data_IF_774579531446
#
_entry.id   IF_774579531446
#
_cell.length_a   1.000
_cell.length_b   1.000
_cell.length_c   1.000
_cell.angle_alpha   90.00
_cell.angle_beta   90.00
_cell.angle_gamma   90.00
#
_symmetry.space_group_name_H-M   'P 1'
#
loop_
_entity.id
_entity.type
_entity.pdbx_description
1 polymer ?
#
# COMPACT_ATOMS: atom_id res chain seq x y z
N UNK A 1 -3.95 -6.76 -28.41
CA UNK A 1 -2.83 -7.35 -27.82
C UNK A 1 -2.41 -7.85 -28.78
N UNK A 2 -0.52 -8.13 -28.74
CA UNK A 2 0.08 -8.69 -29.28
C UNK A 2 1.29 -9.93 -28.89
N UNK A 3 1.62 -10.89 -29.61
CA UNK A 3 2.24 -11.97 -29.04
C UNK A 3 4.03 -11.72 -29.30
N UNK A 4 4.63 -10.96 -29.69
CA UNK A 4 5.80 -10.37 -29.72
C UNK A 4 6.25 -10.29 -27.97
N UNK A 5 7.44 -11.37 -28.05
CA UNK A 5 8.57 -11.81 -26.57
C UNK A 5 8.92 -10.69 -26.14
N UNK A 6 9.61 -10.00 -26.89
CA UNK A 6 10.71 -8.96 -26.67
C UNK A 6 10.08 -7.78 -25.82
N UNK A 7 8.76 -7.14 -26.00
CA UNK A 7 8.40 -5.77 -25.64
C UNK A 7 6.71 -5.50 -25.09
N UNK A 8 7.33 -5.65 -23.61
CA UNK A 8 5.67 -5.38 -23.01
C UNK A 8 4.81 -4.34 -23.56
N UNK A 9 4.52 -3.38 -23.85
CA UNK A 9 4.16 -2.34 -25.09
C UNK A 9 4.59 -1.89 -26.00
N UNK A 10 3.72 -0.87 -26.97
CA UNK A 10 4.67 -0.28 -28.06
C UNK A 10 3.41 0.89 -28.49
N UNK A 11 3.84 2.07 -28.40
CA UNK A 11 2.73 3.27 -29.92
C UNK A 11 3.04 2.98 -31.10
N UNK A 12 2.11 2.92 -31.76
CA UNK A 12 2.76 3.02 -33.04
C UNK A 12 1.77 4.37 -33.99
N UNK A 13 2.10 5.21 -34.04
CA UNK A 13 2.40 6.44 -34.72
C UNK A 13 1.38 6.41 -35.94
N UNK A 14 1.82 5.77 -37.00
CA UNK A 14 1.04 5.48 -38.21
C UNK A 14 0.04 4.89 -38.20
N UNK A 15 -0.32 3.57 -37.12
CA UNK A 15 -1.76 3.05 -37.37
C UNK A 15 -2.38 3.93 -35.95
N UNK A 16 -2.17 4.38 -34.92
CA UNK A 16 -2.32 5.30 -34.30
C UNK A 16 -3.31 4.10 -32.65
N UNK A 17 -2.14 2.85 -32.79
CA UNK A 17 -2.55 1.90 -32.06
C UNK A 17 -1.39 1.73 -30.44
N UNK A 18 -2.14 1.81 -30.06
CA UNK A 18 -1.24 1.09 -28.83
C UNK A 18 -0.85 -0.53 -28.62
N UNK A 19 -0.31 -0.93 -28.37
CA UNK A 19 -0.39 -2.28 -28.88
C UNK A 19 0.23 -2.89 -27.18
N UNK A 20 -0.23 -4.45 -26.84
CA UNK A 20 0.22 -4.27 -25.42
C UNK A 20 0.61 -6.02 -25.96
N UNK A 21 1.81 -6.38 -24.97
CA UNK A 21 1.94 -7.91 -25.02
C UNK A 21 0.87 -9.23 -24.14
N UNK A 22 0.33 -9.72 -25.10
CA UNK A 22 -0.81 -10.20 -24.76
C UNK A 22 -0.59 -11.27 -23.05
N UNK A 23 0.75 -12.14 -23.67
CA UNK A 23 0.82 -12.86 -22.14
C UNK A 23 1.26 -12.03 -21.27
N UNK A 24 1.89 -10.98 -21.18
CA UNK A 24 1.86 -9.65 -20.04
C UNK A 24 0.59 -9.29 -19.57
N UNK A 25 -0.44 -9.08 -20.27
CA UNK A 25 -1.71 -8.60 -19.83
C UNK A 25 -2.68 -9.62 -19.01
N UNK A 26 -2.57 -11.26 -19.59
CA UNK A 26 -2.54 -12.12 -19.15
C UNK A 26 -2.31 -12.43 -17.59
N UNK A 27 -1.18 -12.27 -17.51
CA UNK A 27 -0.48 -13.02 -16.30
C UNK A 27 0.18 -12.28 -15.24
N UNK A 28 0.24 -11.36 -15.54
CA UNK A 28 0.99 -9.69 -14.90
C UNK A 28 0.01 -9.35 -14.06
N UNK A 29 -0.05 -9.02 -12.39
CA UNK A 29 -1.20 -8.15 -11.73
C UNK A 29 -1.61 -7.01 -12.20
N UNK A 30 -2.80 -6.72 -12.28
CA UNK A 30 -3.40 -5.50 -13.17
C UNK A 30 -2.80 -4.00 -12.85
N UNK A 31 -2.16 -3.64 -12.06
CA UNK A 31 -1.54 -2.59 -11.75
C UNK A 31 0.03 -2.20 -12.83
N UNK A 32 0.73 -3.09 -12.94
CA UNK A 32 1.73 -3.64 -14.06
C UNK A 32 0.73 -3.28 -15.83
N UNK A 33 0.20 -3.78 -15.94
CA UNK A 33 -0.47 -3.51 -17.29
C UNK A 33 -0.82 -2.37 -17.59
N UNK A 34 -1.85 -1.62 -16.60
CA UNK A 34 -2.16 -0.01 -16.42
C UNK A 34 -0.96 0.73 -16.60
N UNK A 35 0.17 0.36 -16.09
CA UNK A 35 1.72 1.36 -15.86
C UNK A 35 2.38 1.58 -17.37
N UNK A 36 2.44 0.22 -17.81
CA UNK A 36 2.59 -0.10 -19.05
C UNK A 36 2.05 0.65 -20.54
N UNK A 37 0.63 0.45 -20.04
CA UNK A 37 -0.30 0.93 -20.70
C UNK A 37 -0.13 3.04 -20.74
N UNK A 38 0.15 3.19 -19.26
CA UNK A 38 -0.13 4.76 -19.69
C UNK A 38 1.60 5.14 -19.81
N UNK A 39 2.57 4.09 -20.29
CA UNK A 39 4.10 4.67 -20.75
C UNK A 39 3.69 4.73 -22.56
N UNK A 40 2.95 3.64 -22.62
CA UNK A 40 2.79 4.05 -24.15
C UNK A 40 1.09 5.10 -24.66
N UNK A 41 1.05 5.85 -23.20
CA UNK A 41 0.17 6.83 -23.88
C UNK A 41 0.96 8.16 -23.37
N UNK A 42 2.15 7.83 -22.63
CA UNK A 42 3.14 9.19 -22.85
C UNK A 42 3.36 9.23 -24.10
N UNK A 43 4.13 8.38 -24.84
CA UNK A 43 4.39 8.51 -25.89
C UNK A 43 3.77 8.79 -26.87
N UNK A 44 2.07 8.29 -27.16
CA UNK A 44 1.03 8.62 -28.20
C UNK A 44 0.85 10.31 -27.40
N UNK A 45 0.73 10.84 -26.15
CA UNK A 45 0.55 12.41 -26.31
C UNK A 45 2.36 12.81 -26.47
N UNK A 46 3.33 12.81 -26.31
CA UNK A 46 4.45 13.23 -26.97
C UNK A 46 4.32 13.41 -28.76
N UNK A 47 3.85 12.44 -29.00
CA UNK A 47 3.51 12.26 -30.40
C UNK A 47 2.18 12.93 -31.48
N UNK A 48 1.12 12.56 -31.04
CA UNK A 48 -0.38 13.19 -30.92
C UNK A 48 -0.74 14.91 -30.57
N UNK A 49 0.01 15.25 -29.76
CA UNK A 49 -0.16 16.30 -28.42
C UNK A 49 0.69 17.46 -29.07
N UNK A 50 2.11 17.34 -28.73
CA UNK A 50 3.11 17.84 -28.53
C UNK A 50 3.31 17.93 -30.19
N UNK A 51 3.17 16.80 -31.24
CA UNK A 51 3.63 16.88 -32.38
C UNK A 51 5.46 16.82 -32.78
N UNK A 52 6.07 15.94 -31.66
CA UNK A 52 7.27 15.35 -31.77
C UNK A 52 7.46 14.01 -32.22
N UNK A 53 7.28 13.60 -33.21
CA UNK A 53 8.07 12.14 -33.73
C UNK A 53 8.91 11.86 -33.55
N UNK A 54 9.54 10.70 -32.95
CA UNK A 54 10.80 10.17 -32.99
C UNK A 54 11.57 10.63 -31.24
N UNK A 55 10.70 11.43 -30.11
CA UNK A 55 11.99 11.54 -28.96
C UNK A 55 12.00 10.97 -28.27
N UNK A 56 11.72 9.62 -28.28
CA UNK A 56 11.95 8.01 -27.89
C UNK A 56 11.41 8.50 -26.15
N UNK A 57 12.52 8.15 -25.29
CA UNK A 57 12.64 8.63 -23.89
C UNK A 57 13.17 9.85 -23.66
N UNK A 58 13.30 10.74 -24.52
CA UNK A 58 13.51 12.49 -24.52
C UNK A 58 13.36 13.74 -23.53
N UNK A 59 13.85 14.43 -23.87
CA UNK A 59 13.38 15.42 -22.56
C UNK A 59 11.52 15.43 -22.33
N UNK A 60 11.31 15.70 -23.86
CA UNK A 60 9.67 15.82 -23.56
C UNK A 60 8.94 14.93 -23.14
N UNK A 61 9.15 13.28 -23.30
CA UNK A 61 8.72 12.34 -22.66
C UNK A 61 8.92 12.66 -21.24
N UNK A 62 10.25 12.54 -20.84
CA UNK A 62 10.34 12.64 -19.64
C UNK A 62 9.34 13.94 -18.98
N UNK A 63 9.04 14.63 -19.33
CA UNK A 63 8.75 15.77 -18.79
C UNK A 63 7.15 15.64 -18.69
N UNK A 64 6.29 14.69 -19.61
CA UNK A 64 5.13 14.14 -19.64
C UNK A 64 4.96 13.20 -18.88
N UNK A 65 6.11 12.58 -18.18
CA UNK A 65 5.64 11.22 -17.36
C UNK A 65 5.72 11.86 -16.33
N UNK A 66 6.81 12.73 -15.74
CA UNK A 66 6.97 13.92 -14.62
C UNK A 66 5.76 14.09 -14.30
N UNK A 67 4.96 14.95 -15.35
CA UNK A 67 3.82 15.53 -14.85
C UNK A 67 2.77 14.65 -14.80
N UNK A 68 1.98 13.38 -15.28
CA UNK A 68 1.05 12.62 -15.18
C UNK A 68 1.99 10.98 -14.32
N UNK A 69 2.56 12.03 -13.42
CA UNK A 69 3.24 10.08 -12.41
C UNK A 69 3.37 9.20 -12.75
N UNK A 70 4.24 8.86 -14.37
CA UNK A 70 4.50 7.70 -14.92
C UNK A 70 5.36 7.76 -14.80
N UNK A 71 6.13 5.92 -14.58
CA UNK A 71 7.64 5.38 -14.95
C UNK A 71 7.95 5.73 -16.05
N UNK A 72 8.74 6.41 -16.68
CA UNK A 72 9.57 7.08 -18.16
C UNK A 72 10.46 5.24 -18.34
N UNK A 73 10.66 4.15 -17.27
CA UNK A 73 11.36 2.87 -17.73
C UNK A 73 10.84 2.02 -18.12
N UNK A 74 9.29 2.11 -18.77
CA UNK A 74 8.75 1.30 -19.07
C UNK A 74 8.93 -0.16 -18.42
N UNK A 75 9.38 -1.02 -17.33
CA UNK A 75 9.45 -1.60 -17.05
C UNK A 75 8.38 -3.23 -16.40
N UNK A 76 6.78 -2.38 -16.68
CA UNK A 76 6.20 -2.86 -15.80
C UNK A 76 5.73 -3.14 -14.79
N UNK A 77 7.24 -3.28 -13.82
CA UNK A 77 7.30 -3.16 -12.51
C UNK A 77 6.59 -1.52 -12.03
N UNK A 78 6.32 -1.51 -10.69
CA UNK A 78 6.50 -0.41 -9.70
C UNK A 78 7.73 -0.21 -9.25
N UNK A 79 8.03 1.05 -9.14
CA UNK A 79 9.63 1.28 -8.94
C UNK A 79 9.87 1.27 -7.87
N UNK A 80 10.24 -0.23 -7.17
CA UNK A 80 10.54 -0.53 -5.50
C UNK A 80 11.86 0.43 -6.10
N UNK A 81 12.27 1.74 -5.53
CA UNK A 81 13.69 2.04 -4.95
C UNK A 81 13.91 1.54 -3.71
N UNK A 82 15.27 0.63 -3.92
CA UNK A 82 15.69 0.21 -2.24
C UNK A 82 16.10 1.35 -1.28
N UNK A 83 15.48 1.44 -0.20
CA UNK A 83 15.94 2.48 0.77
C UNK A 83 16.96 2.94 0.68
N UNK A 84 16.91 4.47 0.91
CA UNK A 84 18.24 4.73 1.50
C UNK A 84 18.84 4.66 2.38
N UNK A 85 19.90 4.47 2.53
CA UNK A 85 20.95 4.08 3.75
C UNK A 85 20.40 4.33 5.27
N UNK A 86 19.59 5.87 5.08
CA UNK A 86 19.54 6.65 6.02
C UNK A 86 17.83 5.31 6.55
N UNK A 87 16.84 5.17 5.78
CA UNK A 87 16.00 4.37 5.78
C UNK A 87 15.52 2.99 6.07
N UNK A 88 16.84 2.69 5.91
CA UNK A 88 17.03 1.15 5.93
C UNK A 88 17.57 1.17 7.93
N UNK A 89 18.41 2.48 8.44
CA UNK A 89 19.09 2.44 9.43
C UNK A 89 17.70 2.73 10.26
N UNK A 90 16.85 3.44 9.88
CA UNK A 90 15.42 3.74 10.52
C UNK A 90 14.72 2.07 10.43
N UNK A 91 14.36 1.76 9.58
CA UNK A 91 13.65 0.61 9.60
C UNK A 91 14.13 -0.84 10.33
N UNK A 92 15.79 -1.21 10.26
CA UNK A 92 16.23 -2.04 10.89
C UNK A 92 15.86 -1.49 12.37
N UNK A 93 16.11 -0.47 12.89
CA UNK A 93 15.70 0.20 14.38
C UNK A 93 14.44 -0.58 14.71
N UNK A 94 13.48 -0.30 13.90
CA UNK A 94 12.05 -0.41 14.07
C UNK A 94 12.22 -1.38 14.03
N UNK A 95 12.27 -2.26 13.36
CA UNK A 95 12.55 -3.82 13.42
C UNK A 95 12.92 -4.84 14.56
N UNK A 96 14.10 -4.44 15.22
CA UNK A 96 14.72 -4.35 16.49
C UNK A 96 13.90 -4.28 17.55
N UNK A 97 13.39 -2.76 17.38
CA UNK A 97 12.02 -2.52 18.60
C UNK A 97 10.71 -3.41 18.61
N UNK A 98 10.09 -4.02 17.40
CA UNK A 98 9.10 -4.45 17.23
C UNK A 98 9.67 -6.31 17.65
N UNK A 99 10.95 -6.46 17.87
CA UNK A 99 11.17 -8.29 18.12
C UNK A 99 11.80 -7.83 19.39
N UNK A 100 11.58 -6.92 20.48
CA UNK A 100 11.53 -6.70 21.56
C UNK A 100 9.74 -6.86 22.25
N UNK A 101 9.07 -6.45 21.20
CA UNK A 101 7.44 -6.95 20.81
C UNK A 101 7.24 -8.19 21.67
N UNK A 102 7.97 -9.16 21.36
CA UNK A 102 8.25 -10.68 21.42
C UNK A 102 7.72 -11.04 22.93
N UNK A 103 7.97 -10.22 24.13
CA UNK A 103 8.26 -10.15 25.06
C UNK A 103 6.99 -11.07 25.76
N UNK A 104 7.38 -11.57 26.60
CA UNK A 104 5.87 -12.46 27.47
C UNK A 104 5.34 -11.41 28.32
N UNK A 105 6.32 -10.31 28.25
CA UNK A 105 5.74 -9.41 29.35
C UNK A 105 5.10 -8.32 28.46
N UNK A 106 3.30 -8.32 29.01
CA UNK A 106 3.29 -7.27 28.18
C UNK A 106 3.04 -5.95 27.99
N UNK A 107 3.50 -5.45 29.22
CA UNK A 107 3.84 -3.99 29.41
C UNK A 107 5.60 -3.48 28.75
N UNK A 108 6.21 -4.35 28.49
CA UNK A 108 7.47 -4.45 27.68
C UNK A 108 7.39 -4.40 26.15
N UNK A 109 6.13 -5.37 25.68
CA UNK A 109 5.75 -5.61 24.69
C UNK A 109 5.42 -4.15 24.00
N UNK A 110 4.54 -3.50 24.82
CA UNK A 110 3.70 -2.07 24.72
C UNK A 110 4.42 -1.01 24.69
N UNK A 111 5.57 -0.94 25.64
CA UNK A 111 6.52 -0.43 25.28
C UNK A 111 7.59 -0.01 24.18
N UNK A 112 7.70 -1.25 23.93
CA UNK A 112 8.12 -1.33 22.31
C UNK A 112 7.80 -0.82 21.13
N UNK A 113 6.58 -1.57 20.90
CA UNK A 113 5.84 -0.45 20.07
C UNK A 113 5.59 0.74 19.91
N UNK A 114 5.01 1.06 21.26
CA UNK A 114 5.12 2.75 21.40
C UNK A 114 6.88 3.59 20.98
N UNK A 115 7.62 2.47 21.32
CA UNK A 115 9.04 3.13 20.98
C UNK A 115 9.55 3.08 19.44
N UNK A 116 8.65 2.13 18.91
CA UNK A 116 9.00 1.84 17.48
C UNK A 116 8.11 3.22 16.24
N UNK A 117 6.87 3.20 16.56
CA UNK A 117 5.92 4.48 16.77
C UNK A 117 6.61 5.41 16.91
N UNK A 118 7.19 5.71 17.77
CA UNK A 118 8.01 6.99 18.14
C UNK A 118 8.96 7.64 17.21
N UNK A 119 9.82 6.56 16.81
CA UNK A 119 11.00 6.42 16.15
C UNK A 119 10.26 6.79 14.47
N UNK A 120 9.58 6.31 13.82
CA UNK A 120 8.86 6.46 12.72
C UNK A 120 8.58 7.90 12.72
N UNK A 121 7.94 8.69 13.77
CA UNK A 121 7.31 9.70 14.25
C UNK A 121 8.41 10.53 13.89
N UNK A 122 9.51 10.55 14.40
CA UNK A 122 10.77 11.09 14.42
C UNK A 122 10.89 11.37 13.12
N UNK A 123 10.97 10.21 12.32
CA UNK A 123 11.74 10.17 11.35
C UNK A 123 11.28 10.91 10.30
N UNK A 124 10.02 10.98 9.85
CA UNK A 124 9.10 11.59 9.30
C UNK A 124 8.60 13.33 9.34
N UNK A 125 9.13 13.64 10.99
CA UNK A 125 8.95 14.71 10.81
C UNK A 125 10.13 15.47 10.64
N UNK A 126 11.09 14.85 10.27
CA UNK A 126 12.98 15.40 10.15
C UNK A 126 12.46 15.21 8.41
N UNK A 127 12.08 14.55 7.97
CA UNK A 127 12.12 14.27 6.46
C UNK A 127 11.18 15.30 5.68
N UNK A 128 9.92 15.90 6.84
CA UNK A 128 9.26 16.90 6.48
C UNK A 128 9.75 18.31 6.06
N UNK A 129 10.53 18.72 7.85
CA UNK A 129 11.66 19.77 7.87
C UNK A 129 12.54 19.78 6.50
N UNK A 130 13.00 18.78 5.94
CA UNK A 130 14.51 18.79 5.37
C UNK A 130 13.49 18.71 3.73
N UNK A 131 12.31 18.29 3.72
CA UNK A 131 11.67 18.07 2.39
C UNK A 131 11.98 19.73 1.04
N UNK A 132 12.71 19.90 1.16
CA UNK A 132 13.18 20.33 -0.59
C UNK A 132 13.33 19.62 -1.42
N UNK A 133 12.28 19.21 -2.03
CA UNK A 133 12.07 19.07 -3.26
C UNK A 133 12.45 17.35 -3.98
N UNK A 134 13.07 16.69 -3.15
CA UNK A 134 13.47 14.94 -3.15
C UNK A 134 13.03 14.20 -2.76
N UNK A 135 12.08 14.31 -1.95
CA UNK A 135 11.30 12.60 -1.73
C UNK A 135 10.39 12.00 -2.59
N UNK A 136 10.96 10.97 -2.26
CA UNK A 136 10.37 9.97 -3.39
C UNK A 136 9.36 9.14 -3.11
N UNK A 137 8.39 9.37 -3.43
CA UNK A 137 7.09 8.22 -3.36
C UNK A 137 6.60 7.37 -4.11
N UNK A 138 6.17 6.69 -3.57
CA UNK A 138 6.30 5.15 -4.40
C UNK A 138 4.57 5.03 -3.91
N UNK A 139 4.24 4.11 -4.75
CA UNK A 139 2.75 3.40 -4.38
C UNK A 139 2.92 1.50 -4.61
N UNK A 140 2.30 1.19 -3.68
CA UNK A 140 1.94 -0.39 -3.71
C UNK A 140 0.51 -0.89 -3.52
N UNK A 141 0.48 -1.74 -4.32
CA UNK A 141 -1.34 -2.36 -3.83
C UNK A 141 -1.13 -3.72 -2.57
N UNK A 142 -1.69 -3.31 -1.87
CA UNK A 142 -1.98 -4.66 -0.58
C UNK A 142 -3.28 -4.83 -0.72
N UNK A 143 -3.42 -6.28 -0.22
CA UNK A 143 -4.35 -7.44 0.04
C UNK A 143 -5.05 -7.92 -1.26
N UNK A 144 -6.19 -8.08 -1.82
CA UNK A 144 -6.65 -8.93 -2.57
C UNK A 144 -7.67 -8.09 -2.89
N UNK A 145 -7.85 -8.25 -4.65
CA UNK A 145 -8.90 -7.72 -5.40
C UNK A 145 -10.00 -8.17 -4.73
N UNK A 146 -10.89 -7.31 -4.95
CA UNK A 146 -12.66 -7.89 -4.01
C UNK A 146 -13.75 -7.06 -4.46
N UNK A 147 -14.61 -7.66 -4.92
CA UNK A 147 -16.15 -6.87 -5.58
C UNK A 147 -16.48 -6.14 -4.81
N UNK A 148 -16.45 -6.09 -2.93
CA UNK A 148 -17.30 -5.39 -2.10
C UNK A 148 -16.30 -5.00 -1.04
N UNK A 149 -15.52 -4.11 -1.02
CA UNK A 149 -14.64 -3.70 0.42
C UNK A 149 -15.55 -3.55 1.90
N UNK A 150 -15.25 -4.40 2.79
CA UNK A 150 -15.55 -4.99 4.08
C UNK A 150 -15.46 -3.33 4.49
N UNK A 151 -16.04 -3.19 5.79
CA UNK A 151 -15.92 -2.35 7.03
C UNK A 151 -14.71 -2.47 7.84
N UNK A 152 -13.95 -3.96 7.70
CA UNK A 152 -13.04 -3.66 8.47
C UNK A 152 -11.87 -3.25 7.72
N UNK A 153 -11.78 -3.54 6.34
CA UNK A 153 -10.92 -3.09 5.71
C UNK A 153 -10.52 -1.49 5.12
N UNK A 154 -12.05 -0.96 5.10
CA UNK A 154 -12.12 0.58 5.48
C UNK A 154 -11.67 1.04 6.81
N UNK A 155 -11.63 0.42 7.81
CA UNK A 155 -11.10 1.03 9.04
C UNK A 155 -9.59 0.75 9.03
N UNK A 156 -8.67 -0.35 8.53
CA UNK A 156 -7.61 -0.33 8.37
C UNK A 156 -6.67 0.39 7.28
N UNK A 157 -7.57 0.48 6.07
CA UNK A 157 -6.77 1.49 5.22
C UNK A 157 -6.99 2.59 5.99
N UNK A 158 -8.15 3.61 7.21
CA UNK A 158 -8.35 4.68 7.59
C UNK A 158 -6.97 4.67 8.56
N UNK A 159 -6.96 3.47 9.54
CA UNK A 159 -5.51 3.55 10.63
C UNK A 159 -4.22 3.78 9.69
N UNK A 160 -4.02 2.88 8.50
CA UNK A 160 -2.73 3.02 7.95
C UNK A 160 -2.18 4.76 7.55
N UNK A 161 -3.52 5.40 7.23
CA UNK A 161 -3.42 7.05 6.98
C UNK A 161 -3.28 7.54 8.18
N UNK A 162 -3.72 7.46 8.94
CA UNK A 162 -3.88 8.07 10.75
C UNK A 162 -2.64 7.82 10.99
N UNK A 163 -1.75 7.16 10.93
CA UNK A 163 -0.68 6.18 12.16
C UNK A 163 0.28 5.94 11.22
N UNK A 164 0.48 5.56 10.06
CA UNK A 164 1.92 5.06 9.50
C UNK A 164 2.52 5.95 8.02
N UNK A 165 2.43 7.31 7.97
CA UNK A 165 2.75 8.01 6.91
C UNK A 165 2.57 7.72 5.79
N UNK A 166 1.48 6.94 5.58
CA UNK A 166 1.02 6.85 3.88
C UNK A 166 -0.48 7.59 3.29
N UNK A 167 -0.32 7.75 2.48
CA UNK A 167 -1.85 7.97 1.86
C UNK A 167 -2.45 6.50 1.07
N UNK A 168 -4.09 5.90 1.41
CA UNK A 168 -4.61 5.02 0.64
C UNK A 168 -6.09 4.99 0.20
N UNK A 169 -5.82 4.38 -1.13
CA UNK A 169 -7.20 5.08 -1.94
C UNK A 169 -7.28 3.22 -2.27
N UNK A 170 -8.99 3.27 -2.77
CA UNK A 170 -9.26 1.80 -3.49
C UNK A 170 -9.15 2.24 -4.65
N UNK A 171 -8.31 1.49 -5.52
CA UNK A 171 -8.08 1.52 -6.81
C UNK A 171 -9.21 0.59 -7.96
N UNK A 172 -9.34 0.73 -9.14
CA UNK A 172 -10.26 -0.40 -9.94
C UNK A 172 -8.99 -1.61 -10.21
N UNK A 173 -9.15 -2.41 -10.24
CA UNK A 173 -8.46 -3.63 -10.43
C UNK A 173 -9.48 -4.48 -11.43
N UNK A 174 -8.96 -5.43 -12.64
CA UNK A 174 -8.97 -6.45 -12.96
C UNK A 174 -8.35 -7.57 -12.42
N UNK A 175 -8.70 -9.07 -12.81
CA UNK A 175 -8.09 -10.21 -13.05
C UNK A 175 -8.12 -10.82 -14.19
N UNK A 176 -7.53 -10.91 -15.08
CA UNK A 176 -7.89 -11.25 -16.78
C UNK A 176 -8.41 -12.16 -16.71
N UNK A 177 -7.42 -13.72 -15.93
CA UNK A 177 -7.81 -15.21 -16.24
C UNK A 177 -9.52 -15.29 -15.42
N UNK A 178 -9.90 -14.76 -14.76
CA UNK A 178 -11.20 -15.43 -14.26
C UNK A 178 -12.23 -14.06 -14.24
N UNK A 179 -11.47 -13.08 -15.52
CA UNK A 179 -13.08 -12.07 -15.82
C UNK A 179 -13.34 -10.99 -14.73
N UNK A 180 -12.74 -11.20 -13.78
CA UNK A 180 -13.18 -10.68 -12.55
C UNK A 180 -13.05 -8.95 -12.72
N UNK A 181 -13.70 -8.23 -12.17
CA UNK A 181 -13.83 -7.01 -11.87
C UNK A 181 -13.31 -6.71 -10.14
N UNK A 182 -13.32 -5.57 -9.19
CA UNK A 182 -13.36 -5.28 -8.15
C UNK A 182 -12.46 -4.10 -8.16
N UNK A 183 -11.81 -3.88 -6.94
CA UNK A 183 -11.37 -2.89 -6.35
C UNK A 183 -10.20 -3.27 -5.13
N UNK A 184 -8.81 -2.88 -5.24
CA UNK A 184 -7.71 -3.40 -4.11
C UNK A 184 -7.26 -2.20 -3.56
N UNK A 185 -6.72 -2.21 -2.52
CA UNK A 185 -5.86 -1.37 -1.54
C UNK A 185 -4.68 -0.76 -2.58
N UNK A 186 -4.51 0.33 -2.68
CA UNK A 186 -3.05 0.97 -3.18
C UNK A 186 -2.95 1.74 -2.19
N UNK A 187 -1.59 2.38 -1.58
CA UNK A 187 -0.92 2.66 -0.56
C UNK A 187 -0.13 3.55 -1.22
N UNK A 188 0.27 4.72 -0.67
CA UNK A 188 1.26 5.98 -1.37
C UNK A 188 2.17 6.33 -0.18
N UNK A 189 2.98 6.29 -0.60
CA UNK A 189 4.62 6.99 0.61
C UNK A 189 5.64 6.64 0.02
N UNK A 190 6.64 7.37 0.71
CA UNK A 190 8.32 6.98 1.10
C UNK A 190 8.36 5.48 1.09
N UNK A 191 9.21 4.94 0.48
CA UNK A 191 9.70 3.05 0.60
C UNK A 191 9.70 2.64 1.94
N UNK A 192 10.19 3.69 3.17
CA UNK A 192 10.23 3.04 4.43
C UNK A 192 8.84 3.01 4.85
N UNK A 193 8.03 3.85 4.25
CA UNK A 193 6.67 3.85 5.15
C UNK A 193 5.77 3.16 4.48
N UNK A 194 5.72 2.87 3.34
CA UNK A 194 5.30 1.69 2.75
C UNK A 194 5.43 0.50 2.76
N UNK A 195 6.62 0.03 3.39
CA UNK A 195 7.37 -1.17 3.98
C UNK A 195 6.65 -1.26 5.51
N UNK A 196 6.45 -0.39 6.02
CA UNK A 196 5.94 -0.38 7.47
C UNK A 196 4.73 -0.36 7.64
N UNK A 197 4.03 -0.14 6.59
CA UNK A 197 2.71 0.12 6.03
C UNK A 197 1.69 -1.45 5.77
N UNK A 198 2.79 -2.29 4.47
CA UNK A 198 2.63 -3.64 4.35
C UNK A 198 2.80 -4.57 5.34
N UNK A 199 3.66 -4.55 6.33
CA UNK A 199 3.94 -5.15 7.38
C UNK A 199 2.94 -4.80 8.21
N UNK A 200 1.78 -3.83 8.53
CA UNK A 200 1.16 -3.64 9.30
C UNK A 200 -0.24 -4.53 8.80
N UNK A 201 -0.68 -3.99 7.72
CA UNK A 201 -1.70 -4.58 6.90
C UNK A 201 -1.70 -5.90 6.94
N UNK A 202 -0.67 -7.15 6.74
CA UNK A 202 -0.62 -8.13 6.22
C UNK A 202 -0.75 -8.70 8.00
N UNK A 203 0.11 -7.69 8.90
CA UNK A 203 -0.07 -8.57 10.29
C UNK A 203 -1.34 -8.19 11.16
N UNK A 204 -1.96 -7.39 11.01
CA UNK A 204 -3.48 -6.77 11.51
C UNK A 204 -4.54 -7.55 10.78
N UNK A 205 -4.66 -8.26 9.50
CA UNK A 205 -5.61 -8.58 8.39
C UNK A 205 -5.37 -10.56 9.11
N UNK A 206 -3.82 -10.72 9.24
CA UNK A 206 -4.06 -11.85 9.81
C UNK A 206 -4.08 -12.36 11.50
N UNK A 207 -3.79 -11.10 11.97
CA UNK A 207 -4.37 -11.34 13.72
C UNK A 207 -5.87 -11.53 13.50
N UNK A 208 -6.10 -10.32 12.71
CA UNK A 208 -7.69 -10.17 13.09
C UNK A 208 -8.31 -11.50 12.75
N UNK A 209 -8.42 -12.09 11.97
CA UNK A 209 -8.33 -13.66 11.46
C UNK A 209 -8.78 -14.61 12.47
N UNK A 210 -7.30 -14.89 12.72
CA UNK A 210 -6.68 -15.33 14.33
C UNK A 210 -7.70 -15.62 15.14
N UNK A 211 -8.01 -14.04 15.92
CA UNK A 211 -8.94 -13.59 16.92
C UNK A 211 -10.18 -14.32 16.89
N UNK A 212 -10.27 -14.14 15.41
CA UNK A 212 -12.36 -14.39 15.25
C UNK A 212 -12.30 -15.80 15.31
N UNK A 213 -11.61 -16.95 14.69
CA UNK A 213 -11.52 -17.99 14.75
C UNK A 213 -11.12 -18.90 16.01
N UNK A 214 -10.37 -17.59 16.82
CA UNK A 214 -10.80 -18.41 18.34
C UNK A 214 -12.03 -18.00 19.05
N UNK A 215 -12.32 -17.17 19.07
CA UNK A 215 -13.72 -16.10 19.19
C UNK A 215 -15.16 -17.52 18.62
N UNK A 216 -14.62 -17.39 17.62
CA UNK A 216 -16.18 -18.40 16.98
C UNK A 216 -15.77 -19.99 17.59
N UNK A 217 -14.62 -20.33 18.14
CA UNK A 217 -14.61 -21.66 18.90
C UNK A 217 -14.87 -21.85 20.27
N UNK A 218 -14.38 -20.81 21.14
CA UNK A 218 -14.84 -20.26 22.21
C UNK A 218 -16.74 -20.47 22.36
N UNK A 219 -17.24 -19.05 21.58
CA UNK A 219 -18.63 -18.90 22.22
C UNK A 219 -19.69 -19.70 21.08
N UNK A 220 -19.14 -20.59 19.88
CA UNK A 220 -19.60 -21.28 18.90
C UNK A 220 -20.93 -20.29 18.36
N UNK A 221 -20.19 -18.97 18.26
CA UNK A 221 -21.53 -18.16 17.35
C UNK A 221 -21.05 -18.32 15.95
N UNK A 222 -22.19 -17.14 15.19
CA UNK A 222 -22.36 -17.67 14.00
C UNK A 222 -21.18 -17.41 12.97
N UNK A 223 -21.67 -17.59 12.38
CA UNK A 223 -20.19 -17.10 11.31
C UNK A 223 -20.57 -15.84 10.12
N UNK A 224 -21.95 -15.38 10.60
CA UNK A 224 -22.61 -14.18 10.02
C UNK A 224 -21.64 -12.82 10.97
N UNK A 225 -21.34 -13.57 12.16
CA UNK A 225 -20.78 -12.37 13.15
C UNK A 225 -19.23 -11.85 12.89
N UNK A 226 -18.71 -12.53 11.66
CA UNK A 226 -16.99 -12.52 11.82
C UNK A 226 -16.76 -11.15 10.86
N UNK A 227 -18.01 -10.37 9.65
CA UNK A 227 -17.29 -9.27 9.36
C UNK A 227 -17.53 -8.10 10.75
N UNK A 228 -18.35 -8.13 11.45
CA UNK A 228 -19.06 -7.13 12.37
C UNK A 228 -17.49 -7.12 13.73
N UNK A 229 -17.32 -8.59 14.36
CA UNK A 229 -15.95 -8.91 14.93
C UNK A 229 -14.86 -8.25 14.28
N UNK A 230 -14.46 -8.35 13.15
CA UNK A 230 -13.12 -8.15 12.92
C UNK A 230 -13.05 -6.33 12.12
N UNK A 231 -14.03 -5.75 12.24
CA UNK A 231 -14.07 -4.51 12.29
C UNK A 231 -14.45 -3.93 13.82
N UNK A 232 -14.88 -4.64 14.44
CA UNK A 232 -14.41 -4.52 15.78
C UNK A 232 -12.79 -4.25 16.25
N UNK A 233 -12.19 -5.55 15.60
CA UNK A 233 -10.84 -5.96 15.97
C UNK A 233 -9.93 -4.28 15.13
N UNK A 234 -10.39 -4.28 14.28
CA UNK A 234 -9.71 -2.85 14.01
C UNK A 234 -9.73 -1.71 14.74
N UNK A 235 -10.98 -1.50 14.67
CA UNK A 235 -11.39 -0.02 15.70
C UNK A 235 -10.70 -0.50 17.04
N UNK A 236 -10.72 -1.17 18.17
CA UNK A 236 -10.11 -1.54 19.12
C UNK A 236 -8.30 -1.15 18.97
N UNK A 237 -7.97 -1.36 17.65
CA UNK A 237 -6.47 -1.60 17.55
C UNK A 237 -6.44 0.15 17.17
N UNK A 238 -6.79 0.71 16.51
CA UNK A 238 -7.29 2.00 16.16
C UNK A 238 -7.18 2.93 17.44
N UNK A 239 -8.32 2.77 18.27
CA UNK A 239 -8.44 3.69 19.29
C UNK A 239 -6.76 3.59 20.50
N UNK A 240 -6.41 2.53 20.30
CA UNK A 240 -5.21 2.14 21.15
C UNK A 240 -4.07 3.26 20.75
N UNK A 241 -4.10 3.11 19.09
CA UNK A 241 -2.98 3.88 18.54
C UNK A 241 -3.31 5.70 18.85
N UNK A 242 -4.64 5.88 18.43
CA UNK A 242 -4.96 7.27 19.10
C UNK A 242 -4.34 7.55 20.25
N UNK A 243 -4.55 6.89 21.56
CA UNK A 243 -3.82 7.33 22.76
C UNK A 243 -2.63 7.74 23.09
N UNK A 244 -2.05 6.61 22.35
CA UNK A 244 -0.30 6.88 21.93
C UNK A 244 0.14 7.88 20.94
N UNK A 245 -1.08 8.34 20.53
CA UNK A 245 -0.32 9.11 19.27
C UNK A 245 -0.96 10.67 20.35
N UNK A 246 -2.11 10.77 21.10
CA UNK A 246 -2.21 11.71 21.82
C UNK A 246 -1.40 11.95 23.25
N UNK A 247 -0.78 11.33 23.90
CA UNK A 247 0.06 11.07 24.58
C UNK A 247 1.78 11.69 23.65
N UNK A 248 2.23 11.21 22.74
CA UNK A 248 3.37 11.70 22.31
C UNK A 248 3.15 13.30 21.58
N UNK A 249 1.59 13.71 21.03
CA UNK A 249 1.63 15.07 20.97
C UNK A 249 1.84 15.81 22.20
N UNK A 250 1.58 15.39 23.65
CA UNK A 250 1.77 16.31 24.45
C UNK A 250 3.15 16.06 25.01
N UNK A 251 4.06 15.75 23.84
CA UNK A 251 5.81 15.57 24.18
C UNK A 251 6.35 16.53 23.08
N UNK A 252 5.04 17.31 22.35
CA UNK A 252 5.57 18.10 21.14
C UNK A 252 5.57 17.42 19.84
N UNK A 253 5.56 15.74 19.92
CA UNK A 253 5.75 15.51 18.75
C UNK A 253 4.39 15.36 17.94
N UNK A 254 4.45 16.44 17.07
CA UNK A 254 2.96 16.81 16.36
C UNK A 254 3.00 16.38 14.48
N UNK A 255 2.58 15.36 14.55
CA UNK A 255 2.72 14.94 12.40
C UNK A 255 1.35 15.97 11.87
N UNK A 256 2.07 17.14 10.89
CA UNK A 256 1.36 17.97 10.32
C UNK A 256 1.09 17.67 8.90
N UNK A 257 1.55 15.99 8.69
CA UNK A 257 0.90 15.67 6.91
C UNK A 257 2.03 15.94 6.46
N UNK A 258 2.14 15.54 5.24
CA UNK A 258 2.99 15.78 4.03
C UNK A 258 2.81 16.19 2.72
N UNK A 259 2.70 17.79 2.95
CA UNK A 259 2.08 18.15 1.00
C UNK A 259 2.73 17.40 -0.11
N UNK A 260 4.24 17.05 -0.21
CA UNK A 260 4.54 16.01 -1.05
C UNK A 260 3.75 15.03 -1.88
N UNK A 261 3.21 13.98 0.00
CA UNK A 261 2.83 13.04 -0.56
C UNK A 261 1.26 13.21 -0.74
N UNK A 262 0.95 14.51 -0.51
CA UNK A 262 -0.91 14.59 -1.19
C UNK A 262 -0.40 15.06 -2.37
N UNK A 263 0.63 15.79 -2.88
CA UNK A 263 0.58 15.95 -4.51
C UNK A 263 0.98 15.25 -5.31
N UNK A 264 1.88 14.31 -4.86
CA UNK A 264 2.08 12.80 -5.64
C UNK A 264 0.65 12.25 -5.40
N UNK A 265 -0.07 11.86 -4.75
CA UNK A 265 -1.56 11.60 -4.86
C UNK A 265 -2.51 11.88 -5.69
N UNK A 266 -2.80 13.31 -5.80
CA UNK A 266 -3.15 14.22 -6.58
C UNK A 266 -2.89 13.97 -8.17
N UNK A 267 -1.72 14.01 -8.22
CA UNK A 267 -1.15 13.35 -9.38
C UNK A 267 -1.52 12.39 -10.15
N UNK A 268 -1.13 11.07 -9.37
CA UNK A 268 -1.23 10.19 -9.76
C UNK A 268 -2.85 9.80 -9.66
N UNK A 269 -3.87 10.44 -9.38
CA UNK A 269 -5.06 9.85 -9.11
C UNK A 269 -6.67 11.22 -9.19
N UNK A 270 -5.85 11.99 -9.90
CA UNK A 270 -6.47 13.39 -10.20
C UNK A 270 -8.30 13.35 -9.58
N UNK A 271 -8.95 11.98 -9.81
CA UNK A 271 -10.62 11.90 -10.01
C UNK A 271 -11.04 10.98 -9.08
N UNK A 272 -9.98 11.03 -7.57
CA UNK A 272 -10.54 10.81 -6.52
C UNK A 272 -11.66 11.20 -5.75
N UNK A 273 -12.56 10.35 -4.96
CA UNK A 273 -13.85 10.58 -4.19
C UNK A 273 -13.37 10.16 -2.87
N UNK A 274 -13.67 10.96 -1.88
CA UNK A 274 -13.77 10.41 -0.61
C UNK A 274 -15.26 9.98 -0.36
N UNK A 275 -15.19 8.57 0.53
CA UNK A 275 -16.43 7.84 0.57
C UNK A 275 -15.84 7.68 1.99
N UNK A 276 -16.72 8.19 3.05
CA UNK A 276 -17.13 8.43 4.24
C UNK A 276 -18.27 7.72 4.54
N UNK A 277 -18.22 6.06 4.80
CA UNK A 277 -19.32 5.14 4.89
C UNK A 277 -18.84 4.47 6.70
N UNK A 278 -19.14 4.89 7.94
CA UNK A 278 -18.88 4.37 8.66
C UNK A 278 -20.58 3.27 9.44
N UNK A 279 -20.26 1.73 9.52
CA UNK A 279 -21.16 1.57 9.89
C UNK A 279 -21.10 1.32 11.56
N UNK A 280 -22.54 2.00 11.87
CA UNK A 280 -22.82 2.27 13.61
C UNK A 280 -23.37 0.89 14.23
N UNK A 281 -23.27 -0.18 13.44
CA UNK A 281 -24.02 -1.44 14.22
C UNK A 281 -23.65 -1.74 15.57
N UNK A 282 -23.85 -1.72 16.58
CA UNK A 282 -23.62 -1.73 18.15
C UNK A 282 -24.14 -3.07 17.94
N UNK A 283 -23.19 -4.36 18.12
CA UNK A 283 -23.44 -5.72 18.42
C UNK A 283 -22.57 -5.89 19.20
N UNK A 284 -22.57 -7.12 20.21
CA UNK A 284 -21.99 -7.84 21.06
C UNK A 284 -20.48 -7.80 20.36
N UNK A 285 -20.83 -8.72 19.04
CA UNK A 285 -19.62 -9.47 18.17
C UNK A 285 -18.48 -8.35 17.83
N UNK A 286 -19.03 -6.95 18.04
CA UNK A 286 -18.05 -5.62 17.30
C UNK A 286 -17.78 -5.39 18.76
N UNK A 287 -18.16 -5.28 20.33
CA UNK A 287 -17.77 -5.30 21.29
C UNK A 287 -16.53 -6.34 21.76
N UNK A 288 -16.45 -7.54 21.85
CA UNK A 288 -15.96 -8.58 21.43
C UNK A 288 -14.49 -7.91 20.76
N UNK A 289 -14.76 -8.09 19.30
CA UNK A 289 -13.71 -7.73 18.80
C UNK A 289 -12.68 -6.69 19.18
N UNK A 290 -13.50 -5.41 19.34
CA UNK A 290 -12.62 -3.90 19.84
C UNK A 290 -11.73 -4.17 20.77
N UNK A 291 -12.38 -5.43 21.94
CA UNK A 291 -11.65 -5.60 23.16
C UNK A 291 -10.66 -6.15 23.00
N UNK A 292 -10.93 -7.30 22.21
CA UNK A 292 -9.27 -7.86 21.68
C UNK A 292 -8.69 -6.87 20.67
N UNK A 293 -8.99 -6.03 20.12
CA UNK A 293 -8.08 -5.36 19.03
C UNK A 293 -7.20 -4.68 20.04
N UNK A 294 -7.67 -3.73 20.74
CA UNK A 294 -6.83 -2.93 22.06
C UNK A 294 -6.01 -3.81 22.58
N UNK A 295 -5.48 -5.55 22.53
CA UNK A 295 -4.67 -6.13 22.90
C UNK A 295 -3.76 -6.47 21.93
N UNK A 296 -4.06 -5.93 21.11
CA UNK A 296 -2.79 -6.30 19.68
C UNK A 296 -2.02 -5.81 19.95
N UNK A 297 -0.70 -6.63 19.89
CA UNK A 297 1.00 -5.34 20.07
C UNK A 297 1.36 -5.77 18.86
N UNK A 298 2.36 -5.26 17.94
CA UNK A 298 2.63 -5.80 16.60
C UNK A 298 4.10 -5.95 16.98
N UNK A 299 4.06 -7.10 16.74
CA UNK A 299 5.22 -8.04 16.95
C UNK A 299 6.38 -8.11 15.53
N UNK A 300 7.59 -8.17 15.88
CA UNK A 300 8.51 -8.71 14.32
C UNK A 300 7.80 -9.38 13.52
N UNK A 301 7.87 -8.78 12.49
CA UNK A 301 7.51 -9.53 11.33
C UNK A 301 8.30 -10.85 11.11
N UNK A 302 7.48 -12.23 11.15
CA UNK A 302 8.07 -13.43 10.69
C UNK A 302 8.27 -13.15 8.99
N UNK A 303 9.69 -13.55 9.12
CA UNK A 303 10.55 -13.94 7.96
C UNK A 303 9.37 -14.31 6.80
N UNK A 304 8.59 -13.56 6.02
CA UNK A 304 7.83 -14.05 5.52
C UNK A 304 8.42 -14.91 4.21
N UNK A 305 8.18 -16.29 4.23
CA UNK A 305 8.86 -16.91 3.25
C UNK A 305 8.35 -16.44 1.84
N UNK A 306 9.31 -16.11 1.15
CA UNK A 306 8.97 -15.08 0.01
C UNK A 306 7.28 -15.77 -0.79
N UNK A 307 6.38 -15.47 -1.20
CA UNK A 307 5.16 -15.42 -1.62
C UNK A 307 6.10 -15.78 -2.81
N UNK A 308 5.55 -17.12 -3.55
CA UNK A 308 6.09 -17.88 -5.20
C UNK A 308 5.53 -17.06 -6.07
N UNK A 309 5.08 -15.97 -6.21
CA UNK A 309 4.33 -15.15 -6.76
C UNK A 309 5.23 -14.47 -7.72
N UNK A 310 5.91 -14.71 -9.10
CA UNK A 310 6.55 -14.33 -10.19
C UNK A 310 7.76 -14.93 -10.66
N UNK A 311 8.27 -15.94 -10.00
CA UNK A 311 9.63 -16.88 -10.84
C UNK A 311 9.24 -16.57 -11.97
N UNK A 312 9.94 -15.52 -12.89
CA UNK A 312 10.03 -15.90 -14.86
C UNK A 312 10.85 -17.11 -14.64
N UNK A 313 9.93 -18.19 -15.33
CA UNK A 313 10.79 -19.41 -16.15
C UNK A 313 12.25 -18.70 -16.39
N UNK A 314 13.45 -19.57 -15.85
CA UNK A 314 14.40 -19.36 -16.99
C UNK A 314 14.31 -19.68 -17.93
N UNK A 315 15.11 -18.99 -18.78
CA UNK A 315 15.27 -18.94 -20.41
C UNK A 315 16.36 -20.41 -20.60
N UNK A 316 15.77 -21.41 -21.17
CA UNK A 316 16.02 -22.44 -21.85
C UNK A 316 17.18 -21.70 -23.02
N UNK A 317 18.13 -21.44 -23.27
CA UNK A 317 19.36 -21.74 -23.69
C UNK A 317 18.96 -23.07 -24.66
N UNK A 318 18.83 -22.48 -25.97
CA UNK A 318 19.61 -23.37 -27.34
C UNK A 318 19.29 -22.68 -28.75
#
# INVERSE_FOLDING_TARGET
>A
LTDTSSILGRWHSETRTIEINRAFAIHQPWVHVIEVLKHEMAHQFVDQILGQKNDGHGELFRSVCQRFCIDPRASGLPNAHPPSEQEERVLSRVARLLALADSPNTHEAHAAMSAAQRLMLRYNIDQARLASGQSRYEFRQVGHITGRIQESERILAALLIEHFFVNALWVQAYVPMTGKSGSVLELCGTPANLEMAEYVYAFLSHTAQQLWNAHQKSTKCSGRDRQTYLAGVMLGFRERLARESTAQQCEGLVWAGDPGLDAYLRARHPHTRRLVRYGNRRTQAREHGKRAGREIVLRRPFEAQPTNDGRLLPSKSR
#
